data_IF_699874481523
#
_entry.id   IF_699874481523
#
_cell.length_a   1.000
_cell.length_b   1.000
_cell.length_c   1.000
_cell.angle_alpha   90.00
_cell.angle_beta   90.00
_cell.angle_gamma   90.00
#
_symmetry.space_group_name_H-M   'P 1'
#
loop_
_entity.id
_entity.type
_entity.pdbx_description
1 polymer ?
#
# COMPACT_ATOMS: atom_id res chain seq x y z
N UNK A 1 -28.01 -28.36 -19.53
CA UNK A 1 -26.73 -27.74 -18.95
C UNK A 1 -25.72 -28.71 -19.15
N UNK A 2 -24.02 -27.88 -19.57
CA UNK A 2 -23.58 -28.38 -19.95
C UNK A 2 -21.92 -28.18 -18.72
N UNK A 3 -21.71 -29.04 -18.13
CA UNK A 3 -20.89 -29.01 -17.35
C UNK A 3 -19.12 -28.62 -17.94
N UNK A 4 -18.71 -27.52 -18.22
CA UNK A 4 -17.37 -27.51 -19.25
C UNK A 4 -16.33 -27.89 -17.60
N UNK A 5 -15.62 -28.64 -17.47
CA UNK A 5 -14.32 -28.92 -16.49
C UNK A 5 -13.38 -27.79 -17.45
N UNK A 6 -13.16 -26.91 -16.63
CA UNK A 6 -12.00 -25.50 -17.16
C UNK A 6 -10.61 -27.14 -16.67
N UNK A 7 -10.26 -26.89 -17.88
CA UNK A 7 -9.12 -28.00 -17.55
C UNK A 7 -7.60 -27.35 -17.38
N UNK A 8 -7.37 -26.65 -16.56
CA UNK A 8 -6.27 -26.06 -15.90
C UNK A 8 -5.35 -25.60 -16.56
N UNK A 9 -4.63 -25.00 -17.14
CA UNK A 9 -3.28 -24.67 -18.30
C UNK A 9 -2.14 -25.23 -17.17
N UNK A 10 -2.58 -25.79 -15.62
CA UNK A 10 -1.15 -25.62 -14.88
C UNK A 10 -0.39 -27.17 -15.01
N UNK A 11 -1.04 -27.70 -15.39
CA UNK A 11 -0.43 -28.95 -16.08
C UNK A 11 0.64 -28.77 -17.15
N UNK A 12 0.20 -28.05 -18.09
CA UNK A 12 1.30 -27.90 -19.19
C UNK A 12 2.14 -27.09 -18.73
N UNK A 13 1.74 -26.35 -17.45
CA UNK A 13 3.46 -25.81 -17.14
C UNK A 13 4.21 -26.25 -16.29
N UNK A 14 3.46 -27.34 -15.26
CA UNK A 14 4.41 -28.53 -14.64
C UNK A 14 5.45 -29.08 -15.39
N UNK A 15 5.60 -29.72 -16.59
CA UNK A 15 6.21 -30.18 -17.71
C UNK A 15 7.06 -29.10 -17.98
N UNK A 16 7.27 -27.86 -18.20
CA UNK A 16 8.48 -27.03 -18.78
C UNK A 16 9.05 -26.36 -17.90
N UNK A 17 8.48 -26.28 -16.81
CA UNK A 17 9.28 -25.70 -15.86
C UNK A 17 9.33 -26.55 -14.42
N UNK A 18 10.03 -26.63 -13.55
CA UNK A 18 10.51 -27.19 -12.51
C UNK A 18 10.29 -26.33 -11.40
N UNK A 19 9.41 -26.30 -10.39
CA UNK A 19 8.47 -25.21 -10.15
C UNK A 19 9.49 -25.36 -8.54
N UNK A 20 10.51 -24.87 -7.79
CA UNK A 20 10.99 -25.16 -6.90
C UNK A 20 10.28 -24.56 -5.40
N UNK A 21 9.36 -23.12 -5.63
CA UNK A 21 8.49 -22.38 -5.05
C UNK A 21 7.32 -22.23 -5.73
N UNK A 22 6.11 -22.28 -5.02
CA UNK A 22 4.85 -21.75 -5.38
C UNK A 22 3.95 -20.94 -3.67
N UNK A 23 3.81 -19.72 -3.75
CA UNK A 23 3.74 -18.65 -3.07
C UNK A 23 2.34 -18.23 -3.32
N UNK A 24 0.72 -18.98 -3.07
CA UNK A 24 -0.01 -18.51 -2.58
C UNK A 24 -0.46 -17.04 -2.31
N UNK A 25 -1.02 -15.78 -2.81
CA UNK A 25 -1.60 -14.60 -2.28
C UNK A 25 -3.21 -15.27 -1.93
N UNK A 26 -3.43 -15.86 -0.69
CA UNK A 26 -4.97 -16.40 -1.14
C UNK A 26 -5.83 -15.78 -1.44
N UNK A 27 -5.99 -14.43 -1.24
CA UNK A 27 -7.28 -12.86 -1.17
C UNK A 27 -6.77 -12.22 -2.53
N UNK A 28 -5.53 -12.39 -3.14
CA UNK A 28 -5.56 -11.59 -4.35
C UNK A 28 -5.64 -12.52 -5.71
N UNK A 29 -5.96 -13.43 -5.80
CA UNK A 29 -5.69 -14.61 -6.94
C UNK A 29 -4.16 -14.52 -7.26
N UNK A 30 -3.26 -14.08 -6.58
CA UNK A 30 -1.74 -14.08 -7.22
C UNK A 30 -0.97 -15.17 -6.61
N UNK A 31 -0.63 -15.81 -7.33
CA UNK A 31 0.66 -17.02 -7.37
C UNK A 31 1.73 -16.16 -7.91
N UNK A 32 3.01 -16.69 -6.86
CA UNK A 32 4.43 -16.69 -7.38
C UNK A 32 5.27 -17.91 -7.51
N UNK A 33 5.85 -17.67 -8.10
CA UNK A 33 5.96 -19.18 -8.90
C UNK A 33 7.81 -19.23 -9.28
N UNK A 34 8.82 -19.55 -8.11
CA UNK A 34 9.80 -19.85 -8.32
C UNK A 34 10.66 -20.82 -9.03
N UNK A 35 11.48 -20.64 -9.97
CA UNK A 35 11.61 -21.80 -10.62
C UNK A 35 12.96 -22.74 -10.42
N UNK A 36 13.59 -23.68 -10.57
CA UNK A 36 14.85 -24.08 -9.97
C UNK A 36 16.27 -23.24 -10.25
N UNK A 37 16.12 -22.62 -11.99
CA UNK A 37 17.06 -21.52 -12.22
C UNK A 37 16.83 -20.72 -12.09
N UNK A 38 16.54 -20.28 -10.97
CA UNK A 38 16.04 -19.02 -10.32
C UNK A 38 15.43 -18.02 -11.04
N UNK A 39 14.20 -17.87 -11.91
CA UNK A 39 13.36 -17.38 -12.54
C UNK A 39 12.03 -17.19 -11.59
N UNK A 40 11.50 -16.18 -11.29
CA UNK A 40 10.45 -15.88 -10.45
C UNK A 40 9.19 -15.45 -11.39
N UNK A 41 8.40 -15.75 -11.57
CA UNK A 41 6.94 -15.76 -12.32
C UNK A 41 5.95 -15.18 -11.48
N UNK A 42 5.28 -14.20 -12.10
CA UNK A 42 4.19 -13.78 -11.43
C UNK A 42 2.66 -13.83 -12.07
N UNK A 43 1.98 -15.32 -11.52
CA UNK A 43 0.43 -15.85 -11.97
C UNK A 43 -0.73 -15.03 -11.50
N UNK A 44 -1.47 -14.06 -11.71
CA UNK A 44 -2.73 -13.81 -11.49
C UNK A 44 -3.67 -14.42 -11.82
N UNK A 45 -4.74 -14.83 -11.09
CA UNK A 45 -6.34 -15.42 -11.48
C UNK A 45 -7.05 -14.09 -11.82
N UNK A 46 -7.61 -14.24 -12.91
CA UNK A 46 -8.29 -12.81 -13.31
C UNK A 46 -9.69 -13.24 -12.36
N UNK A 47 -10.03 -12.82 -11.27
CA UNK A 47 -11.43 -12.58 -10.68
C UNK A 47 -12.27 -11.91 -10.79
N UNK A 48 -12.80 -11.62 -11.87
CA UNK A 48 -13.53 -10.17 -12.50
C UNK A 48 -14.57 -10.45 -11.21
N UNK A 49 -14.58 -11.31 -10.80
CA UNK A 49 -15.61 -11.10 -9.61
C UNK A 49 -15.62 -10.71 -7.96
N UNK A 50 -13.92 -10.60 -8.13
CA UNK A 50 -13.50 -10.31 -6.39
C UNK A 50 -13.25 -8.61 -6.62
N UNK A 51 -12.87 -8.32 -7.89
CA UNK A 51 -12.23 -7.20 -8.10
C UNK A 51 -14.00 -6.47 -8.33
N UNK A 52 -15.21 -6.54 -8.76
CA UNK A 52 -16.39 -6.47 -8.87
C UNK A 52 -16.83 -6.26 -7.20
N UNK A 53 -16.30 -7.09 -6.76
CA UNK A 53 -17.17 -6.77 -5.06
C UNK A 53 -16.77 -5.88 -4.84
N UNK A 54 -15.10 -5.67 -4.76
CA UNK A 54 -14.04 -4.05 -4.28
C UNK A 54 -14.73 -2.98 -4.51
N UNK A 55 -14.94 -3.20 -6.30
CA UNK A 55 -15.83 -2.12 -6.78
C UNK A 55 -16.87 -1.44 -6.86
N UNK A 56 -18.00 -2.02 -6.38
CA UNK A 56 -19.05 -2.29 -5.94
C UNK A 56 -19.39 -1.42 -5.01
N UNK A 57 -18.56 -1.02 -4.18
CA UNK A 57 -18.51 -0.81 -2.80
C UNK A 57 -17.68 0.90 -3.07
N UNK A 58 -16.77 1.24 -3.72
CA UNK A 58 -16.33 2.52 -4.23
C UNK A 58 -17.03 3.33 -5.46
N UNK A 59 -18.33 2.23 -5.81
CA UNK A 59 -19.07 2.82 -6.48
C UNK A 59 -20.55 4.01 -6.00
N UNK A 60 -20.67 3.36 -4.81
CA UNK A 60 -21.60 4.69 -4.38
C UNK A 60 -21.27 5.55 -3.85
N UNK A 61 -20.13 5.93 -3.79
CA UNK A 61 -19.68 8.14 -4.11
C UNK A 61 -19.55 8.39 -5.34
N UNK A 62 -20.52 9.35 -5.55
CA UNK A 62 -21.21 9.92 -6.94
C UNK A 62 -20.04 10.64 -7.55
N UNK A 63 -19.37 10.20 -9.06
CA UNK A 63 -18.50 10.84 -9.54
C UNK A 63 -18.69 12.43 -9.27
N UNK A 64 -17.44 13.17 -8.86
CA UNK A 64 -17.13 14.72 -9.17
C UNK A 64 -17.28 15.16 -10.33
N UNK A 65 -17.64 16.33 -10.60
CA UNK A 65 -18.18 16.88 -11.33
C UNK A 65 -16.50 17.68 -12.35
N UNK A 66 -16.71 17.26 -13.65
CA UNK A 66 -15.37 16.85 -14.24
C UNK A 66 -14.83 18.34 -14.67
N UNK A 67 -14.73 19.12 -13.52
CA UNK A 67 -14.35 20.76 -13.63
C UNK A 67 -12.57 20.67 -13.51
N UNK A 68 -11.97 20.00 -12.57
CA UNK A 68 -10.68 20.59 -12.33
C UNK A 68 -9.16 20.63 -13.22
N UNK A 69 -8.39 21.72 -13.41
CA UNK A 69 -7.39 21.24 -14.85
C UNK A 69 -6.62 20.06 -14.44
N UNK A 70 -6.21 19.40 -15.13
CA UNK A 70 -6.12 18.13 -15.19
C UNK A 70 -3.74 17.91 -14.80
N UNK A 71 -3.73 18.97 -14.22
CA UNK A 71 -2.09 19.42 -13.70
C UNK A 71 -1.50 18.30 -12.48
N UNK A 72 -2.09 17.03 -12.19
CA UNK A 72 -1.77 16.00 -11.33
C UNK A 72 -2.06 14.67 -11.89
N UNK A 73 -0.98 13.99 -12.57
CA UNK A 73 -0.72 12.80 -12.46
C UNK A 73 0.07 12.10 -11.22
N UNK A 74 -0.55 11.31 -10.16
CA UNK A 74 -0.37 11.14 -9.30
C UNK A 74 -1.06 11.13 -8.00
N UNK A 75 -2.21 12.26 -8.17
CA UNK A 75 -3.09 12.58 -7.34
C UNK A 75 -4.05 11.02 -6.33
N UNK A 76 -3.75 11.15 -4.85
CA UNK A 76 -3.90 10.25 -4.01
C UNK A 76 -5.64 10.77 -3.63
N UNK A 77 -6.34 9.92 -3.11
CA UNK A 77 -7.39 10.21 -2.91
C UNK A 77 -7.05 10.31 -1.13
N UNK A 78 -7.98 11.13 -0.32
CA UNK A 78 -8.27 11.66 1.27
C UNK A 78 -8.49 9.82 1.81
N UNK A 79 -8.57 9.99 2.94
CA UNK A 79 -9.20 8.84 3.89
C UNK A 79 -10.62 8.06 3.29
N UNK A 80 -11.11 9.33 3.09
CA UNK A 80 -13.04 8.92 2.72
C UNK A 80 -12.87 8.41 1.29
N UNK A 81 -11.78 8.59 0.80
CA UNK A 81 -11.53 8.26 -0.83
C UNK A 81 -11.86 9.24 -2.14
N UNK A 82 -12.20 10.47 -1.67
CA UNK A 82 -12.42 11.21 -2.05
C UNK A 82 -10.70 11.92 -3.51
N UNK A 83 -10.85 12.05 -4.57
CA UNK A 83 -9.61 12.37 -5.36
C UNK A 83 -9.07 13.93 -4.92
N UNK A 84 -7.73 14.29 -4.25
CA UNK A 84 -7.33 15.46 -4.22
C UNK A 84 -6.86 16.29 -4.90
N UNK A 85 -6.73 16.82 -5.33
CA UNK A 85 -6.58 18.09 -6.33
C UNK A 85 -5.12 19.12 -5.87
N UNK A 86 -4.21 18.95 -6.62
CA UNK A 86 -3.44 20.57 -6.28
C UNK A 86 -3.55 21.29 -5.64
N UNK A 87 -2.98 22.43 -4.96
CA UNK A 87 -3.43 23.56 -4.23
C UNK A 87 -2.18 24.64 -3.53
N UNK A 88 -2.24 25.39 -4.52
CA UNK A 88 -1.20 26.37 -3.59
C UNK A 88 -1.82 27.60 -2.40
N UNK A 89 -3.25 27.42 -2.34
CA UNK A 89 -3.64 28.33 -1.60
C UNK A 89 -3.24 28.32 -0.35
N UNK A 90 -2.85 29.88 -0.10
CA UNK A 90 -1.91 30.41 0.91
C UNK A 90 -3.07 31.20 1.71
N UNK A 91 -4.19 31.24 1.28
CA UNK A 91 -4.98 32.51 1.79
C UNK A 91 -5.80 32.47 3.39
N UNK A 92 -6.45 32.94 3.92
CA UNK A 92 -7.33 32.21 5.38
C UNK A 92 -6.38 31.14 6.33
N UNK A 93 -6.83 30.84 6.92
CA UNK A 93 -6.48 29.55 7.65
C UNK A 93 -4.74 29.59 7.97
N UNK A 94 -4.27 29.35 5.90
CA UNK A 94 -3.50 28.60 5.53
C UNK A 94 -1.99 29.66 5.61
N UNK A 95 -2.40 30.83 5.99
CA UNK A 95 -1.17 32.15 6.29
C UNK A 95 -0.47 31.67 7.39
N UNK A 96 -0.80 30.68 7.94
CA UNK A 96 0.48 30.14 9.22
C UNK A 96 1.09 29.11 8.75
N UNK A 97 0.51 28.73 7.48
CA UNK A 97 0.58 27.11 7.08
C UNK A 97 -0.26 26.11 7.61
N UNK A 98 -0.11 24.69 7.20
CA UNK A 98 -0.96 23.58 7.54
C UNK A 98 -0.48 22.50 8.27
N UNK A 99 -1.17 21.24 8.30
CA UNK A 99 -0.80 20.14 8.74
C UNK A 99 -1.15 18.98 8.00
N UNK A 100 -0.25 18.37 7.36
CA UNK A 100 -0.67 17.28 6.62
C UNK A 100 -1.28 15.99 7.62
N UNK A 101 -2.84 15.59 7.11
CA UNK A 101 -3.44 15.21 7.88
C UNK A 101 -2.97 12.84 7.82
N UNK A 102 -1.85 12.80 7.03
CA UNK A 102 -1.02 12.05 7.07
C UNK A 102 -0.18 12.14 8.32
N UNK A 103 0.86 12.48 7.86
CA UNK A 103 2.30 12.59 8.72
C UNK A 103 2.44 13.66 9.98
N UNK A 104 1.24 14.39 10.27
CA UNK A 104 1.09 15.54 10.76
C UNK A 104 2.35 16.77 11.02
N UNK A 105 3.43 16.65 10.20
CA UNK A 105 4.27 17.72 9.95
C UNK A 105 3.88 18.61 9.46
N UNK A 106 4.04 20.11 10.24
CA UNK A 106 3.62 21.27 9.59
C UNK A 106 4.11 21.60 8.26
N UNK A 107 3.73 22.35 7.70
CA UNK A 107 3.78 22.83 6.22
C UNK A 107 3.26 24.33 5.55
N UNK A 108 4.66 24.46 4.67
CA UNK A 108 3.70 25.79 4.25
C UNK A 108 3.52 25.25 2.81
N UNK A 109 2.81 26.32 1.60
CA UNK A 109 3.02 26.72 0.08
C UNK A 109 2.07 25.36 -0.11
N UNK A 110 2.36 24.79 -0.95
CA UNK A 110 1.61 23.60 -2.19
C UNK A 110 1.33 22.46 -1.31
N UNK A 111 0.02 21.53 -1.80
CA UNK A 111 -0.39 20.60 -1.53
C UNK A 111 -1.00 19.61 -1.93
N UNK A 112 -1.71 18.67 -1.73
CA UNK A 112 -2.87 17.64 -2.02
C UNK A 112 -3.85 18.50 -0.98
N UNK A 113 -5.45 19.03 -1.66
CA UNK A 113 -6.12 19.02 -0.51
C UNK A 113 -7.69 18.88 -1.21
N UNK A 114 -8.10 17.93 -0.56
CA UNK A 114 -9.59 17.26 -0.52
C UNK A 114 -10.62 18.11 -0.46
N UNK A 115 -11.62 18.71 -1.68
CA UNK A 115 -12.04 20.08 -1.36
C UNK A 115 -13.21 19.47 -0.67
N UNK A 116 -13.26 17.97 -0.78
CA UNK A 116 -14.62 18.02 0.26
C UNK A 116 -14.43 17.52 1.40
N UNK A 117 -13.45 16.98 2.22
CA UNK A 117 -13.65 16.59 3.34
C UNK A 117 -12.25 17.52 4.14
N UNK A 118 -11.42 18.85 3.10
CA UNK A 118 -10.48 19.59 3.38
C UNK A 118 -9.41 19.05 4.29
N UNK A 119 -9.07 17.61 3.98
CA UNK A 119 -7.98 16.84 4.11
C UNK A 119 -6.50 17.56 3.35
N UNK A 120 -5.57 17.92 3.54
CA UNK A 120 -4.23 18.27 3.43
C UNK A 120 -3.15 17.34 3.47
N UNK A 121 -2.31 16.61 2.23
CA UNK A 121 -1.94 15.67 2.12
C UNK A 121 -0.51 16.44 1.58
N UNK A 122 1.03 16.03 2.24
CA UNK A 122 2.10 16.81 1.95
C UNK A 122 2.53 15.93 0.90
N UNK A 123 3.53 16.87 -0.12
CA UNK A 123 4.00 15.79 -1.22
C UNK A 123 5.44 15.33 -1.10
N UNK A 124 5.97 15.05 0.53
CA UNK A 124 6.23 14.35 1.05
C UNK A 124 6.03 12.76 1.05
N UNK A 125 5.01 12.87 1.41
CA UNK A 125 3.72 11.79 1.65
C UNK A 125 3.10 11.03 0.37
N UNK A 126 2.96 11.90 -0.57
CA UNK A 126 2.44 12.17 -2.09
C UNK A 126 3.42 12.59 -2.90
N UNK A 127 4.70 12.23 -3.64
CA UNK A 127 4.85 13.27 -4.56
C UNK A 127 4.28 13.15 -5.66
N UNK A 128 4.00 14.70 -6.02
CA UNK A 128 3.85 15.07 -7.28
C UNK A 128 4.74 14.13 -8.32
N UNK A 129 4.46 14.22 -9.68
CA UNK A 129 5.36 13.91 -10.84
C UNK A 129 5.38 15.14 -12.04
N UNK A 130 6.04 15.54 -12.10
CA UNK A 130 6.15 16.62 -13.18
C UNK A 130 6.50 16.14 -14.50
N UNK A 131 5.65 16.49 -15.44
CA UNK A 131 5.85 15.88 -16.82
C UNK A 131 7.20 16.53 -17.14
N UNK A 132 8.34 15.20 -17.89
CA UNK A 132 9.50 15.63 -17.74
C UNK A 132 10.90 15.78 -17.01
N UNK A 133 10.49 15.07 -15.56
CA UNK A 133 10.88 14.69 -15.16
C UNK A 133 11.44 13.40 -15.26
N UNK A 134 12.67 12.75 -15.08
CA UNK A 134 12.96 11.67 -15.19
C UNK A 134 12.94 10.82 -14.23
N UNK A 135 11.80 9.72 -14.54
CA UNK A 135 11.84 8.34 -13.36
C UNK A 135 13.56 8.39 -12.49
N UNK A 136 13.70 8.39 -11.83
CA UNK A 136 14.46 7.95 -11.08
C UNK A 136 14.27 7.23 -10.67
N UNK A 137 15.35 5.44 -11.39
CA UNK A 137 14.46 4.50 -11.46
C UNK A 137 14.53 3.69 -10.23
N UNK A 138 13.28 3.87 -9.53
CA UNK A 138 13.07 3.54 -8.64
C UNK A 138 12.87 1.77 -8.68
N UNK A 139 13.86 1.00 -8.92
CA UNK A 139 14.09 -0.17 -9.48
C UNK A 139 15.00 -0.54 -8.65
N UNK A 140 14.78 -0.66 -7.64
CA UNK A 140 15.66 -0.72 -6.37
C UNK A 140 14.48 -1.14 -4.92
N UNK A 141 15.10 -2.40 -4.65
CA UNK A 141 13.71 -2.49 -2.68
C UNK A 141 14.07 -0.68 -1.90
N UNK A 142 13.55 -0.52 -1.62
CA UNK A 142 13.18 0.93 -0.59
C UNK A 142 13.05 0.22 0.64
N UNK A 143 14.21 0.41 1.00
CA UNK A 143 14.05 0.36 3.09
C UNK A 143 14.01 1.52 3.43
N UNK A 144 13.11 1.94 4.27
CA UNK A 144 12.63 3.37 5.36
C UNK A 144 12.51 2.47 6.49
N UNK A 145 13.59 3.49 7.76
CA UNK A 145 13.46 3.10 8.63
C UNK A 145 12.61 4.17 9.88
N UNK A 146 11.82 3.55 10.25
CA UNK A 146 10.91 4.98 11.14
C UNK A 146 11.57 4.89 13.06
N UNK A 147 10.69 5.06 13.41
CA UNK A 147 10.72 5.47 15.01
C UNK A 147 10.28 3.63 15.78
N UNK A 148 9.47 3.09 15.09
CA UNK A 148 8.96 1.89 15.83
C UNK A 148 8.43 1.27 14.53
N UNK A 149 8.54 1.20 12.87
CA UNK A 149 8.63 0.06 11.98
C UNK A 149 9.44 0.74 11.44
N UNK A 150 10.48 -0.40 10.43
CA UNK A 150 11.14 -0.58 9.60
C UNK A 150 10.06 -1.16 7.80
N UNK A 151 10.23 -0.17 7.24
CA UNK A 151 9.05 -0.66 6.21
C UNK A 151 10.30 -1.02 4.87
N UNK A 152 10.30 -2.38 4.23
CA UNK A 152 11.29 -2.70 3.17
C UNK A 152 10.07 -3.33 1.72
N UNK A 153 9.89 -2.33 1.24
CA UNK A 153 9.42 -2.38 0.24
C UNK A 153 10.05 -3.14 -1.35
N UNK A 154 9.62 -3.69 -1.94
CA UNK A 154 10.33 -4.23 -2.79
C UNK A 154 9.94 -3.57 -4.27
N UNK A 155 10.99 -3.67 -5.30
CA UNK A 155 10.97 -2.70 -6.34
C UNK A 155 9.99 -3.68 -7.37
N UNK A 156 8.59 -2.67 -8.29
CA UNK A 156 8.37 -2.98 -9.12
C UNK A 156 6.92 -3.88 -8.55
N UNK A 157 7.17 -4.12 -7.34
CA UNK A 157 5.71 -4.72 -6.80
C UNK A 157 5.00 -4.07 -5.91
N UNK A 158 3.45 -4.44 -5.50
CA UNK A 158 2.83 -3.41 -5.14
C UNK A 158 2.68 -4.47 -3.44
N UNK A 159 4.01 -4.68 -3.07
CA UNK A 159 3.97 -4.88 -1.58
C UNK A 159 5.40 -4.50 -0.69
N UNK A 160 5.10 -4.79 0.54
CA UNK A 160 6.14 -4.46 1.29
C UNK A 160 6.70 -5.39 2.91
N UNK A 161 7.49 -5.73 3.10
CA UNK A 161 7.34 -6.41 4.54
C UNK A 161 7.86 -5.47 5.79
N UNK A 162 6.63 -5.13 6.95
CA UNK A 162 7.06 -4.77 7.64
C UNK A 162 7.62 -5.15 8.91
N UNK A 163 8.81 -4.58 9.59
CA UNK A 163 8.97 -5.13 10.64
C UNK A 163 8.76 -4.17 11.74
N UNK A 164 8.71 -4.41 12.88
CA UNK A 164 8.55 -4.03 14.46
C UNK A 164 9.12 -4.07 15.10
N UNK A 165 9.53 -2.96 15.76
CA UNK A 165 10.51 -2.38 16.90
C UNK A 165 9.64 -3.50 18.13
N UNK A 166 8.05 -3.48 18.52
CA UNK A 166 7.57 -3.81 19.50
C UNK A 166 6.54 -4.73 18.99
N UNK A 167 6.84 -6.39 19.17
CA UNK A 167 5.80 -7.85 18.65
C UNK A 167 4.07 -6.85 18.63
N UNK A 168 4.06 -6.24 20.04
CA UNK A 168 2.75 -5.70 20.53
C UNK A 168 2.21 -5.21 19.04
N UNK A 169 2.54 -3.68 18.64
CA UNK A 169 1.81 -2.88 17.71
C UNK A 169 2.18 -4.03 16.78
N UNK A 170 2.46 -4.95 15.78
CA UNK A 170 2.10 -5.35 15.39
C UNK A 170 0.93 -6.86 14.74
N UNK A 171 0.78 -7.39 16.32
CA UNK A 171 -0.21 -7.96 16.90
C UNK A 171 -2.06 -6.73 16.98
N UNK A 172 -1.51 -5.84 17.22
CA UNK A 172 -2.28 -4.51 17.59
C UNK A 172 -3.01 -4.19 15.82
N UNK A 173 -1.96 -3.88 14.65
CA UNK A 173 -1.94 -3.81 13.59
C UNK A 173 -2.60 -5.00 12.54
N UNK A 174 -2.47 -6.23 12.61
CA UNK A 174 -3.00 -7.27 12.47
C UNK A 174 -4.58 -7.21 12.82
N UNK A 175 -4.93 -7.08 14.21
CA UNK A 175 -6.26 -7.48 14.76
C UNK A 175 -6.84 -6.45 14.11
N UNK A 176 -6.68 -5.20 14.07
CA UNK A 176 -7.23 -3.71 13.34
C UNK A 176 -7.50 -3.78 11.89
N UNK A 177 -6.99 -4.38 11.21
CA UNK A 177 -6.74 -4.41 9.80
C UNK A 177 -7.32 -6.11 8.97
N UNK A 178 -7.69 -6.87 10.14
CA UNK A 178 -7.87 -8.19 9.73
C UNK A 178 -9.18 -8.44 8.65
N UNK A 179 -10.24 -7.29 9.42
CA UNK A 179 -11.77 -7.05 8.51
C UNK A 179 -11.84 -6.54 7.48
N UNK A 180 -11.29 -5.61 7.65
CA UNK A 180 -10.92 -4.35 6.91
C UNK A 180 -9.85 -3.96 6.18
N UNK A 181 -9.73 -3.85 4.48
CA UNK A 181 -8.65 -3.09 4.44
C UNK A 181 -8.00 -1.45 4.57
N UNK A 182 -6.26 -1.80 5.43
CA UNK A 182 -6.03 -0.26 4.94
C UNK A 182 -6.04 0.50 4.33
N UNK A 183 -6.43 1.88 4.11
CA UNK A 183 -6.46 2.44 2.55
C UNK A 183 -5.36 3.68 3.07
N UNK A 184 -4.63 3.77 2.01
CA UNK A 184 -3.72 5.02 2.04
C UNK A 184 -3.10 5.76 0.52
N UNK A 185 -3.96 6.77 0.33
CA UNK A 185 -4.05 7.22 -0.83
C UNK A 185 -5.49 6.84 -1.52
N UNK A 186 -6.55 6.32 -0.99
CA UNK A 186 -7.16 5.53 -2.10
C UNK A 186 -6.37 4.02 -2.65
N UNK A 187 -5.01 3.60 -1.97
CA UNK A 187 -4.49 2.45 -2.29
C UNK A 187 -5.14 1.54 -1.18
N UNK A 188 -5.56 0.29 -1.36
CA UNK A 188 -6.25 -0.81 -0.78
C UNK A 188 -5.12 -1.16 0.04
N UNK A 189 -4.50 -1.92 0.79
CA UNK A 189 -3.67 -2.72 1.26
C UNK A 189 -3.69 -3.28 2.48
N UNK A 190 -3.64 -5.28 1.72
CA UNK A 190 -3.75 -6.28 2.93
C UNK A 190 -3.12 -6.31 3.34
N UNK A 191 -3.08 -6.41 4.75
CA UNK A 191 -2.04 -6.82 5.97
C UNK A 191 -2.26 -8.17 6.53
N UNK A 192 -1.00 -9.17 6.71
CA UNK A 192 -1.40 -10.21 7.20
C UNK A 192 0.09 -10.42 8.04
N UNK A 193 0.33 -11.62 8.91
CA UNK A 193 1.13 -12.61 9.20
C UNK A 193 2.39 -12.62 8.04
N UNK A 194 3.19 -11.89 8.43
CA UNK A 194 4.38 -12.70 7.81
C UNK A 194 4.96 -13.91 7.87
N UNK A 195 5.01 -14.75 6.40
CA UNK A 195 5.63 -16.16 6.83
C UNK A 195 6.97 -16.16 5.45
N UNK A 196 7.95 -16.76 5.94
CA UNK A 196 8.80 -17.13 5.72
C UNK A 196 9.00 -18.55 5.45
N UNK A 197 9.84 -18.54 3.85
CA UNK A 197 10.34 -20.14 3.47
C UNK A 197 11.25 -20.33 4.46
N UNK A 198 11.11 -21.76 5.20
CA UNK A 198 12.46 -22.75 5.83
C UNK A 198 13.24 -23.33 5.04
N UNK A 199 14.07 -23.84 5.05
CA UNK A 199 15.25 -25.13 4.54
C UNK A 199 14.16 -26.01 4.27
N UNK A 200 13.42 -26.47 5.29
CA UNK A 200 12.76 -27.66 4.62
C UNK A 200 11.64 -27.66 3.74
N UNK A 201 11.42 -26.02 3.13
CA UNK A 201 10.03 -26.03 2.48
C UNK A 201 9.20 -25.98 3.14
N UNK A 202 9.32 -25.80 4.48
CA UNK A 202 7.49 -25.15 5.26
C UNK A 202 7.68 -23.82 5.45
N UNK A 203 6.17 -22.96 5.70
CA UNK A 203 6.33 -21.51 6.00
C UNK A 203 6.39 -21.16 7.22
N UNK A 204 7.22 -20.78 8.13
CA UNK A 204 7.38 -20.38 9.63
C UNK A 204 6.37 -18.46 9.80
N UNK A 205 6.14 -18.01 10.66
CA UNK A 205 5.42 -17.30 10.96
C UNK A 205 7.07 -16.34 11.06
N UNK A 206 7.28 -15.18 10.99
CA UNK A 206 8.40 -14.18 10.87
C UNK A 206 7.71 -13.38 12.62
N UNK A 207 7.89 -13.59 14.11
CA UNK A 207 7.88 -12.72 14.94
C UNK A 207 8.08 -10.79 14.65
N UNK A 208 7.09 -10.74 15.15
CA UNK A 208 7.53 -8.81 15.00
C UNK A 208 7.16 -8.23 13.46
N UNK A 209 6.80 -9.20 12.61
CA UNK A 209 7.03 -8.95 11.31
C UNK A 209 5.48 -9.27 10.54
N UNK A 210 4.75 -8.49 9.43
CA UNK A 210 3.95 -8.37 8.43
C UNK A 210 4.06 -7.85 7.09
N UNK A 211 3.18 -8.54 6.70
CA UNK A 211 3.52 -8.54 5.21
C UNK A 211 2.15 -7.52 4.40
N UNK A 212 2.31 -6.49 3.97
CA UNK A 212 1.40 -5.60 3.69
C UNK A 212 1.37 -5.80 1.64
N UNK A 213 -0.03 -6.07 1.29
CA UNK A 213 0.36 -6.36 -0.06
C UNK A 213 -0.70 -5.09 -0.64
N UNK A 214 -0.47 -4.86 -1.79
CA UNK A 214 -1.61 -3.93 -2.82
C UNK A 214 -1.59 -4.06 -4.05
N UNK A 215 -2.30 -4.20 -4.70
CA UNK A 215 -2.75 -3.64 -6.25
C UNK A 215 -1.58 -2.42 -6.54
N UNK A 216 -0.89 -2.58 -7.15
CA UNK A 216 -0.56 -1.27 -8.15
C UNK A 216 -0.88 -1.29 -9.46
N UNK A 217 -1.37 0.18 -9.28
CA UNK A 217 -2.28 0.69 -10.75
C UNK A 217 -0.76 0.20 -12.03
N UNK A 218 -1.43 0.15 -13.15
CA UNK A 218 -0.03 -0.31 -13.97
C UNK A 218 -0.91 0.64 -15.66
N UNK A 219 -1.37 2.08 -14.73
CA UNK A 219 -1.88 3.29 -15.64
C UNK A 219 -0.66 4.64 -15.06
N UNK A 220 -0.18 5.01 -16.79
CA UNK A 220 1.01 6.08 -15.89
C UNK A 220 0.20 7.26 -15.70
N UNK A 221 0.95 7.68 -14.69
CA UNK A 221 0.32 8.62 -13.93
C UNK A 221 -0.88 8.42 -12.48
N UNK A 222 -0.82 7.09 -12.45
CA UNK A 222 -1.63 7.04 -10.93
C UNK A 222 -1.01 7.40 -9.75
N UNK A 223 -1.26 7.79 -8.60
CA UNK A 223 -0.59 7.67 -7.15
C UNK A 223 -0.33 6.56 -6.93
N UNK A 224 1.19 6.07 -6.95
CA UNK A 224 1.89 4.73 -5.95
C UNK A 224 2.31 5.06 -4.93
N UNK A 225 1.85 3.82 -3.76
CA UNK A 225 2.53 3.71 -2.64
C UNK A 225 3.66 3.79 -2.44
N UNK A 226 4.61 5.07 -1.76
CA UNK A 226 5.77 4.56 -1.67
C UNK A 226 6.26 4.27 -0.04
N UNK A 227 7.88 3.90 0.14
CA UNK A 227 7.62 2.82 1.57
C UNK A 227 7.70 3.69 2.84
N UNK A 228 8.45 5.34 2.30
CA UNK A 228 8.09 6.67 2.95
C UNK A 228 6.85 6.33 3.65
N UNK A 229 5.73 6.72 2.68
CA UNK A 229 4.04 7.04 2.72
C UNK A 229 3.59 5.92 4.09
N UNK A 230 4.12 4.32 3.79
CA UNK A 230 3.38 3.72 4.43
C UNK A 230 4.12 3.34 6.00
N UNK A 231 5.35 3.58 5.71
CA UNK A 231 6.37 3.67 6.97
C UNK A 231 5.72 4.81 8.13
N UNK A 232 5.63 5.84 7.81
CA UNK A 232 4.99 7.05 8.30
C UNK A 232 3.83 7.35 8.67
N UNK A 233 2.66 6.31 8.06
CA UNK A 233 1.32 6.05 8.59
C UNK A 233 1.24 5.50 9.81
N UNK A 234 2.42 4.24 9.52
CA UNK A 234 2.83 2.95 10.83
C UNK A 234 3.20 3.24 11.75
N UNK A 235 3.88 3.82 11.54
CA UNK A 235 5.08 4.74 13.02
C UNK A 235 4.06 5.53 13.59
N UNK A 236 3.26 6.30 13.19
CA UNK A 236 2.16 6.85 13.65
C UNK A 236 0.86 6.10 14.99
N UNK A 237 0.71 5.13 14.06
CA UNK A 237 -0.42 4.31 14.47
C UNK A 237 0.30 3.78 15.19
N UNK A 238 1.22 3.32 16.06
CA UNK A 238 2.36 2.41 16.97
C UNK A 238 2.45 3.60 17.83
N UNK A 239 2.48 4.63 17.73
CA UNK A 239 2.54 6.08 18.83
C UNK A 239 1.51 6.49 19.36
N UNK A 240 0.43 5.72 18.43
CA UNK A 240 -0.99 6.39 19.28
C UNK A 240 -1.54 5.12 20.58
N UNK A 241 -0.73 3.99 19.72
CA UNK A 241 -1.13 2.48 21.09
C UNK A 241 -0.16 2.41 21.84
N UNK A 242 1.37 3.28 21.92
CA UNK A 242 2.47 3.12 22.46
C UNK A 242 2.38 3.30 24.13
N UNK A 243 2.15 2.56 24.99
CA UNK A 243 2.19 2.76 26.25
C UNK A 243 2.46 4.36 27.11
N UNK A 244 1.50 5.29 27.55
CA UNK A 244 2.64 6.25 27.76
C UNK A 244 3.76 6.48 29.14
N UNK A 245 4.33 7.09 28.58
CA UNK A 245 6.37 6.70 29.75
C UNK A 245 5.47 6.57 31.17
N UNK A 246 5.72 5.68 31.85
CA UNK A 246 5.51 5.51 33.32
C UNK A 246 6.47 6.41 33.47
N UNK A 247 6.43 7.56 33.83
CA UNK A 247 7.24 8.89 34.87
C UNK A 247 7.21 8.03 35.98
N UNK A 248 8.53 8.12 36.15
CA UNK A 248 9.03 7.58 37.80
C UNK A 248 9.18 8.58 38.65
N UNK A 249 7.79 8.90 39.68
CA UNK A 249 7.85 9.51 40.43
C UNK A 249 9.08 9.53 41.69
N UNK A 250 10.10 9.87 41.50
CA UNK A 250 11.22 9.80 42.67
C UNK A 250 10.85 10.83 43.75
#
# INVERSE_FOLDING_TARGET
MRSGRLQCSFQAAQEKCRVRSLCSARHSGMFILGAENGDLQVWQRDDAAAAARLSRRAQGLAAPPSGASSMGTGAPRCNLGHLCTWSARADGEYVRGWRCNLCHAKRKGERWLCTVCKDDLCFDCFPIHRPGERKTAERDAQVVNGKWVQVRKHSGMGCAVVEFTDPQHRDSLLAQFVREPLVLGGIYIDVKVHMEKQADGTRAEIPGCAFAGWKQPKEEGTCKLRARTLQVYLDRLCSKNAPEPVIALD
#
